data_IF_873819328414
#
_entry.id   IF_873819328414
#
_cell.length_a   1.000
_cell.length_b   1.000
_cell.length_c   1.000
_cell.angle_alpha   90.00
_cell.angle_beta   90.00
_cell.angle_gamma   90.00
#
_symmetry.space_group_name_H-M   'P 1'
#
loop_
_entity.id
_entity.type
_entity.pdbx_description
1 polymer ?
#
# COMPACT_ATOMS: atom_id res chain seq x y z
N UNK A 1 9.29 6.15 -15.52
CA UNK A 1 8.98 6.65 -14.28
C UNK A 1 8.85 5.68 -13.62
N UNK A 2 9.60 4.67 -12.09
CA UNK A 2 9.79 3.67 -11.34
C UNK A 2 8.02 3.37 -11.04
N UNK A 3 7.09 2.30 -10.91
CA UNK A 3 6.26 1.91 -10.16
C UNK A 3 6.41 1.91 -8.86
N UNK A 4 4.99 2.40 -8.56
CA UNK A 4 4.92 2.50 -6.49
C UNK A 4 3.73 2.09 -6.29
N UNK A 5 3.81 1.87 -5.14
CA UNK A 5 2.82 0.96 -4.06
C UNK A 5 2.89 2.28 -3.12
N UNK A 6 1.64 2.86 -3.13
CA UNK A 6 1.36 4.14 -2.32
C UNK A 6 0.70 3.53 -0.67
N UNK A 7 1.29 3.47 -0.06
CA UNK A 7 0.60 3.26 1.34
C UNK A 7 0.47 4.74 2.71
N UNK A 8 -0.66 4.25 2.75
CA UNK A 8 -1.32 5.41 3.88
C UNK A 8 -0.81 5.64 5.20
N UNK A 9 0.01 5.88 5.72
CA UNK A 9 0.42 6.10 6.86
C UNK A 9 0.59 7.40 7.88
N UNK A 10 -0.79 7.87 7.61
CA UNK A 10 -1.57 8.86 9.28
C UNK A 10 -1.34 8.80 9.91
N UNK A 11 -0.64 9.33 10.87
CA UNK A 11 -1.43 9.23 12.64
C UNK A 11 -2.60 10.41 12.80
N UNK A 12 -3.89 10.01 13.82
CA UNK A 12 -4.57 11.15 14.04
C UNK A 12 -4.26 11.06 15.65
N UNK A 13 -5.22 11.63 16.21
CA UNK A 13 -5.58 11.33 17.28
C UNK A 13 -6.05 9.95 17.72
N UNK A 14 -5.84 9.71 19.25
CA UNK A 14 -6.32 7.92 19.51
C UNK A 14 -7.74 8.09 19.45
N UNK A 15 -8.65 8.70 19.09
CA UNK A 15 -10.01 8.75 18.73
C UNK A 15 -10.56 9.35 17.51
N UNK A 16 -9.87 9.45 16.34
CA UNK A 16 -9.39 9.99 15.30
C UNK A 16 -9.33 8.38 14.43
N UNK A 17 -10.29 8.12 13.35
CA UNK A 17 -9.83 6.98 12.30
C UNK A 17 -8.60 7.29 11.80
N UNK A 18 -7.67 6.75 11.18
CA UNK A 18 -6.27 6.89 10.68
C UNK A 18 -5.69 5.61 10.16
N UNK A 19 -5.20 5.69 8.91
CA UNK A 19 -4.37 4.52 8.66
C UNK A 19 -3.77 3.81 9.50
N UNK A 20 -2.24 4.65 9.88
CA UNK A 20 -1.64 3.93 10.91
C UNK A 20 -2.46 3.61 12.31
N UNK A 21 -3.34 4.57 12.79
CA UNK A 21 -3.79 3.70 13.77
C UNK A 21 -4.92 2.51 14.48
N UNK A 22 -4.95 2.06 12.14
CA UNK A 22 -5.45 0.80 12.33
C UNK A 22 -4.34 -0.49 11.61
N UNK A 23 -3.09 0.07 11.84
CA UNK A 23 -1.62 -0.33 11.75
C UNK A 23 -1.30 -0.63 10.36
N UNK A 24 -1.12 0.70 9.52
CA UNK A 24 -0.54 0.54 8.27
C UNK A 24 1.00 1.00 8.19
N UNK A 25 1.72 0.87 9.45
CA UNK A 25 2.87 1.11 9.39
C UNK A 25 3.76 -0.32 9.31
N UNK A 26 3.06 -0.62 9.94
CA UNK A 26 3.30 -2.56 9.99
C UNK A 26 2.88 -3.44 8.78
N UNK A 27 2.29 -3.01 8.24
CA UNK A 27 1.57 -3.49 6.58
C UNK A 27 2.63 -3.01 5.57
N UNK A 28 3.11 -1.37 5.73
CA UNK A 28 4.06 -0.80 4.98
C UNK A 28 5.42 -1.68 4.70
N UNK A 29 5.88 -1.85 6.32
CA UNK A 29 7.18 -2.77 6.61
C UNK A 29 7.24 -4.21 5.77
N UNK A 30 5.90 -4.81 6.04
CA UNK A 30 5.81 -6.22 5.67
C UNK A 30 5.51 -6.50 3.61
N UNK A 31 4.82 -5.31 3.38
CA UNK A 31 4.95 -5.13 2.34
C UNK A 31 6.22 -4.59 1.12
N UNK A 32 7.19 -3.73 1.66
CA UNK A 32 8.65 -3.52 0.94
C UNK A 32 9.26 -4.67 1.81
N UNK A 33 9.23 -5.51 2.71
CA UNK A 33 9.65 -6.99 2.77
C UNK A 33 9.42 -8.06 1.15
N UNK A 34 7.69 -8.24 1.06
CA UNK A 34 7.31 -9.13 0.10
C UNK A 34 8.04 -8.83 -1.15
N UNK A 35 8.41 -7.02 -1.84
CA UNK A 35 8.10 -6.85 -2.57
C UNK A 35 10.15 -6.89 -3.45
N UNK A 36 10.60 -6.66 -2.29
CA UNK A 36 12.03 -6.94 -1.98
C UNK A 36 12.38 -8.86 -2.65
N UNK A 37 11.72 -9.22 -1.60
CA UNK A 37 11.76 -10.70 -1.79
C UNK A 37 11.42 -11.42 -2.82
N UNK A 38 10.46 -10.53 -4.03
CA UNK A 38 10.09 -11.36 -4.93
C UNK A 38 10.63 -10.05 -6.10
N UNK A 39 11.27 -9.65 -5.93
CA UNK A 39 12.31 -9.06 -6.72
C UNK A 39 11.89 -8.44 -7.39
N UNK A 40 10.59 -7.82 -7.65
CA UNK A 40 10.03 -6.74 -8.28
C UNK A 40 10.56 -5.97 -8.30
N UNK A 41 10.76 -4.72 -9.29
CA UNK A 41 11.08 -3.46 -9.46
C UNK A 41 9.68 -2.30 -8.97
N UNK A 42 9.75 -2.15 -8.29
CA UNK A 42 8.12 -1.25 -7.52
C UNK A 42 8.49 -0.51 -6.51
N UNK A 43 8.79 0.25 -6.37
CA UNK A 43 9.05 1.19 -5.12
C UNK A 43 7.86 1.45 -3.94
N UNK A 44 8.57 1.23 -2.97
CA UNK A 44 7.22 1.52 -1.93
C UNK A 44 7.56 2.75 -0.94
N UNK A 45 6.19 3.74 -1.26
CA UNK A 45 5.73 5.03 -1.21
C UNK A 45 4.98 5.20 0.02
N UNK A 46 5.28 5.66 1.52
CA UNK A 46 4.55 6.19 2.67
C UNK A 46 3.79 7.48 2.20
N UNK A 47 3.15 7.87 2.04
CA UNK A 47 2.58 8.72 2.23
C UNK A 47 1.83 9.60 3.13
N UNK A 48 1.43 11.00 3.69
CA UNK A 48 0.26 11.15 4.86
C UNK A 48 -1.23 10.68 4.57
N UNK A 49 -1.75 11.10 3.95
CA UNK A 49 -3.26 11.32 3.82
C UNK A 49 -3.89 10.20 2.23
N UNK A 50 -4.73 9.63 1.90
CA UNK A 50 -5.38 8.90 0.87
C UNK A 50 -6.82 9.56 0.69
N UNK A 51 -7.37 10.39 2.25
CA UNK A 51 -8.38 10.93 1.93
C UNK A 51 -9.42 9.74 2.90
N UNK A 52 -9.58 8.51 2.71
CA UNK A 52 -10.80 7.57 2.58
C UNK A 52 -10.24 6.76 4.23
N UNK A 53 -10.38 7.84 5.20
CA UNK A 53 -9.31 7.08 6.59
C UNK A 53 -10.81 6.14 7.37
N UNK A 54 -12.30 6.47 7.10
CA UNK A 54 -13.38 5.42 7.58
C UNK A 54 -13.08 3.90 7.01
N UNK A 55 -12.49 3.74 5.88
CA UNK A 55 -12.22 2.52 4.97
C UNK A 55 -10.60 2.19 5.04
N UNK A 56 -9.60 2.88 5.68
CA UNK A 56 -8.30 2.42 5.87
C UNK A 56 -8.31 0.79 6.68
N UNK A 57 -7.30 0.85 6.68
CA UNK A 57 -5.71 1.08 6.05
C UNK A 57 -5.89 1.32 4.06
N UNK A 58 -5.51 2.35 3.65
CA UNK A 58 -5.73 2.41 2.60
C UNK A 58 -4.26 2.28 1.69
N UNK A 59 -4.14 1.69 0.65
CA UNK A 59 -3.20 1.67 -0.60
C UNK A 59 -3.43 1.96 -1.80
N UNK A 60 -2.43 2.38 -3.09
CA UNK A 60 -2.79 2.58 -4.25
C UNK A 60 -1.48 2.18 -4.96
N UNK A 61 -1.78 1.37 -6.31
CA UNK A 61 -0.89 1.41 -7.16
C UNK A 61 -0.42 3.14 -7.76
N UNK A 62 0.58 3.29 -8.61
CA UNK A 62 0.63 4.47 -9.09
C UNK A 62 1.96 4.12 -10.35
N UNK A 63 1.65 4.99 -11.44
CA UNK A 63 1.10 5.32 -12.18
C UNK A 63 -0.48 4.44 -12.11
N UNK A 64 -1.92 5.07 -11.91
CA UNK A 64 -2.83 4.31 -11.96
C UNK A 64 -2.69 3.01 -11.24
N UNK A 65 -3.80 2.11 -11.80
CA UNK A 65 -4.28 0.45 -11.23
C UNK A 65 -5.13 0.51 -9.79
N UNK A 66 -4.95 -0.41 -9.37
CA UNK A 66 -6.26 -0.71 -7.97
C UNK A 66 -5.82 0.10 -7.15
N UNK A 67 -6.95 0.80 -6.28
CA UNK A 67 -7.13 1.26 -4.83
C UNK A 67 -7.47 0.51 -4.07
N UNK A 68 -6.73 -0.17 -2.81
CA UNK A 68 -7.13 -0.89 -1.86
C UNK A 68 -7.21 -0.22 -0.56
N UNK A 69 -8.79 -0.91 0.20
CA UNK A 69 -9.38 -0.48 1.28
C UNK A 69 -9.23 -1.32 2.35
N UNK A 70 -9.01 -1.41 3.77
CA UNK A 70 -9.47 -2.03 4.53
C UNK A 70 -7.99 -3.21 5.10
N UNK A 71 -7.20 -2.32 4.19
CA UNK A 71 -6.00 -3.69 3.90
C UNK A 71 -5.37 -4.25 5.61
N UNK A 72 -5.30 -5.68 5.43
CA UNK A 72 -5.10 -6.52 6.70
C UNK A 72 -3.29 -7.32 6.39
N UNK A 73 -2.82 -7.67 7.30
CA UNK A 73 -1.38 -8.81 6.84
C UNK A 73 -1.99 -9.77 6.51
N UNK A 74 -3.23 -10.50 6.09
CA UNK A 74 -3.65 -11.67 5.13
C UNK A 74 -3.47 -10.82 3.61
N UNK A 75 -3.55 -10.23 3.34
CA UNK A 75 -3.83 -9.43 2.14
C UNK A 75 -2.69 -9.15 1.25
N UNK A 76 -1.66 -8.56 1.92
CA UNK A 76 -0.27 -8.38 1.65
C UNK A 76 -0.04 -9.28 0.63
N UNK A 77 0.54 -10.69 0.52
CA UNK A 77 0.57 -11.24 0.00
C UNK A 77 0.19 -11.27 -1.98
N UNK A 78 -1.06 -11.10 -1.80
CA UNK A 78 -1.99 -10.85 -2.84
C UNK A 78 -1.97 -9.37 -3.26
N UNK A 79 -1.70 -8.70 -2.86
CA UNK A 79 -1.35 -7.26 -2.59
C UNK A 79 -0.37 -7.19 -4.34
N UNK A 80 1.01 -7.56 -3.81
CA UNK A 80 2.25 -7.47 -4.01
C UNK A 80 1.89 -8.48 -5.66
N UNK A 81 1.10 -9.30 -5.41
CA UNK A 81 0.95 -10.18 -6.67
C UNK A 81 0.08 -8.97 -7.68
N UNK A 82 -0.87 -8.47 -7.19
CA UNK A 82 -1.60 -8.19 -8.12
C UNK A 82 -0.70 -6.47 -8.58
N UNK A 83 0.22 -6.32 -7.92
CA UNK A 83 0.60 -5.12 -7.97
C UNK A 83 2.30 -5.36 -9.21
N UNK A 84 2.63 -6.82 -8.88
CA UNK A 84 3.30 -7.16 -9.69
C UNK A 84 2.60 -7.36 -11.70
N UNK A 85 1.85 -7.87 -11.33
CA UNK A 85 1.49 -8.48 -12.46
C UNK A 85 0.43 -7.17 -13.47
N UNK A 86 0.03 -6.60 -12.77
CA UNK A 86 0.18 -4.86 -12.87
C UNK A 86 0.69 -4.46 -14.10
N UNK A 87 2.22 -4.12 -13.30
CA UNK A 87 2.84 -3.32 -13.89
C UNK A 87 3.63 -4.43 -15.00
N UNK A 88 4.12 -5.55 -14.70
CA UNK A 88 4.29 -6.28 -16.12
C UNK A 88 3.38 -6.28 -17.17
N UNK A 89 1.76 -6.42 -17.23
CA UNK A 89 1.12 -5.91 -18.21
C UNK A 89 0.96 -4.48 -18.85
N UNK A 90 1.14 -3.34 -17.89
CA UNK A 90 1.39 -2.27 -18.48
C UNK A 90 2.27 -1.65 -17.81
N UNK A 91 3.71 -1.55 -18.44
CA UNK A 91 4.81 -0.66 -18.02
C UNK A 91 4.88 1.08 -17.88
N UNK A 92 5.68 1.46 -17.21
CA UNK A 92 5.39 2.96 -17.01
C UNK A 92 5.76 3.51 -18.01
#
# INVERSE_FOLDING_TARGET
MKPKLIVCVKQRSQTSDSCAGRGSLALADQLQQGIRKKGLNIDLEKVHCLGECHQGPNMRLAPGGEFFHGVEAKDIAMIIDKAGDFFIKNPP
#
